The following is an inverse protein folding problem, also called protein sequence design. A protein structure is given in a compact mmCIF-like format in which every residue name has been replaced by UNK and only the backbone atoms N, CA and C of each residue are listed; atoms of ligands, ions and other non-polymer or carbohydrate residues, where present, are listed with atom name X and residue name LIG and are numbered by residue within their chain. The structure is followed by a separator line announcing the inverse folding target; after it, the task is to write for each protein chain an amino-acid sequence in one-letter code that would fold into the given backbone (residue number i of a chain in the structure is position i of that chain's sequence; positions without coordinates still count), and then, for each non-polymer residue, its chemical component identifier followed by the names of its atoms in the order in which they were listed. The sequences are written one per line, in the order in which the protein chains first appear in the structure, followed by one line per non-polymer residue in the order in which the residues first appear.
data_IF_792217880187
#
_entry.id   IF_792217880187
#
_cell.length_a   1.000
_cell.length_b   1.000
_cell.length_c   1.000
_cell.angle_alpha   90.00
_cell.angle_beta   90.00
_cell.angle_gamma   90.00
#
_symmetry.space_group_name_H-M   'P 1'
#
loop_
_entity.id
_entity.type
_entity.pdbx_description
1 polymer ?
#
# COMPACT_ATOMS: atom_id res chain seq x y z
N UNK A 1 19.87 12.73 -3.44
CA UNK A 1 19.15 11.13 -2.81
C UNK A 1 18.35 11.50 -1.52
N UNK A 2 16.76 11.88 -2.29
CA UNK A 2 15.91 12.14 -1.42
C UNK A 2 15.64 11.13 -0.59
N UNK A 3 16.35 11.23 0.60
CA UNK A 3 15.11 10.26 1.84
C UNK A 3 13.92 10.83 2.30
N UNK A 4 12.98 10.06 1.99
CA UNK A 4 11.25 10.49 2.50
C UNK A 4 10.81 8.78 2.29
N UNK A 5 10.39 8.77 3.14
CA UNK A 5 9.37 7.56 3.57
C UNK A 5 10.49 6.73 3.89
N UNK A 6 10.83 5.93 5.31
CA UNK A 6 11.30 5.30 5.91
C UNK A 6 11.45 3.65 5.34
N UNK A 7 11.03 3.48 4.27
CA UNK A 7 10.94 1.99 3.77
C UNK A 7 11.17 1.83 2.48
N UNK A 8 12.14 0.82 1.42
CA UNK A 8 12.38 0.66 0.52
C UNK A 8 11.68 0.43 -0.07
N UNK A 9 10.41 1.24 -1.52
CA UNK A 9 9.55 1.08 -1.87
C UNK A 9 9.52 1.26 -3.52
N UNK A 10 8.57 0.40 -4.29
CA UNK A 10 8.88 0.57 -5.66
C UNK A 10 7.90 2.20 -5.30
N UNK A 11 8.09 3.07 -6.75
CA UNK A 11 7.45 4.36 -7.39
C UNK A 11 5.73 3.79 -7.27
N UNK A 12 5.55 3.03 -7.50
CA UNK A 12 4.15 2.67 -7.84
C UNK A 12 3.19 2.40 -6.73
N UNK A 13 4.10 1.91 -5.64
CA UNK A 13 3.47 1.78 -4.07
C UNK A 13 3.61 3.01 -3.47
N UNK A 14 5.01 4.23 -3.77
CA UNK A 14 4.67 5.16 -3.27
C UNK A 14 2.95 6.09 -2.93
N UNK A 15 3.06 5.97 -4.94
CA UNK A 15 1.66 6.92 -5.22
C UNK A 15 0.64 6.44 -4.88
N UNK A 16 0.65 4.82 -4.84
CA UNK A 16 -0.44 4.38 -4.33
C UNK A 16 -0.95 4.78 -2.74
N UNK A 17 0.24 4.82 -1.76
CA UNK A 17 -0.21 4.52 -0.57
C UNK A 17 -0.37 5.93 -0.21
N UNK A 18 0.47 7.22 -0.83
CA UNK A 18 0.14 8.75 -1.06
C UNK A 18 -1.72 8.71 -1.10
N UNK A 19 -1.94 8.21 -1.96
CA UNK A 19 -3.92 8.45 -3.00
C UNK A 19 -4.46 7.52 -1.57
N UNK A 20 -3.99 6.43 -1.41
CA UNK A 20 -4.97 5.47 -0.80
C UNK A 20 -4.95 5.92 0.96
N UNK A 21 -3.77 6.25 1.96
CA UNK A 21 -3.51 6.23 3.20
C UNK A 21 -4.53 7.09 3.89
N UNK A 22 -5.22 8.08 3.39
CA UNK A 22 -6.09 8.85 3.73
C UNK A 22 -7.54 8.56 3.67
N UNK A 23 -7.81 8.03 2.90
CA UNK A 23 -8.97 7.66 2.49
C UNK A 23 -10.22 6.88 3.82
N UNK A 24 -11.14 7.44 4.08
CA UNK A 24 -12.41 7.69 4.84
C UNK A 24 -13.26 6.17 4.49
N UNK A 25 -13.09 5.65 3.64
CA UNK A 25 -14.03 4.64 3.20
C UNK A 25 -12.89 3.47 2.93
N UNK A 26 -12.86 2.53 4.10
CA UNK A 26 -11.87 1.17 3.92
C UNK A 26 -11.89 0.35 2.20
N UNK A 27 -10.84 -0.32 2.08
CA UNK A 27 -11.29 -0.91 0.43
C UNK A 27 -11.20 -2.30 1.37
N UNK A 28 -12.34 -3.42 1.23
CA UNK A 28 -12.54 -4.37 1.10
C UNK A 28 -12.04 -5.18 0.40
N UNK A 29 -11.44 -6.75 0.69
CA UNK A 29 -10.97 -7.81 0.07
C UNK A 29 -12.04 -8.95 0.11
N UNK A 30 -12.05 -9.02 -1.34
CA UNK A 30 -12.94 -10.28 -1.82
C UNK A 30 -12.51 -11.84 -1.50
N UNK A 31 -10.99 -12.00 -1.03
CA UNK A 31 -10.35 -13.04 -1.19
C UNK A 31 -9.65 -13.50 0.13
N UNK A 32 -10.30 -13.22 1.36
CA UNK A 32 -9.91 -13.41 2.63
C UNK A 32 -8.80 -12.64 3.23
N UNK A 33 -8.76 -11.64 2.52
CA UNK A 33 -7.59 -10.64 3.33
C UNK A 33 -5.93 -10.96 3.51
N UNK A 34 -5.75 -12.29 2.24
CA UNK A 34 -4.29 -13.00 2.47
C UNK A 34 -3.79 -12.63 0.80
N UNK A 35 -4.02 -11.52 0.01
CA UNK A 35 -3.74 -11.73 -1.41
C UNK A 35 -2.21 -11.58 -1.40
N UNK A 36 -1.52 -12.54 -2.51
CA UNK A 36 -0.06 -12.43 -2.29
C UNK A 36 -0.11 -10.97 -3.13
N UNK A 37 1.06 -9.83 -2.89
CA UNK A 37 1.31 -8.27 -3.07
C UNK A 37 2.62 -8.77 -4.05
N UNK A 38 2.41 -8.80 -5.67
CA UNK A 38 3.60 -8.69 -5.95
C UNK A 38 3.54 -7.81 -7.30
N UNK A 39 4.66 -7.47 -8.45
CA UNK A 39 4.80 -6.74 -9.02
C UNK A 39 3.41 -6.86 -10.31
N UNK A 40 3.12 -8.30 -10.54
CA UNK A 40 1.78 -8.79 -11.55
C UNK A 40 0.63 -8.80 -10.71
N UNK A 41 0.31 -9.07 -9.37
CA UNK A 41 -1.22 -8.96 -8.94
C UNK A 41 -0.92 -7.55 -7.76
N UNK A 42 -0.18 -6.73 -7.85
CA UNK A 42 -0.68 -5.56 -6.41
C UNK A 42 -1.71 -4.83 -7.09
N UNK A 43 -2.37 -4.72 -7.95
CA UNK A 43 -3.42 -4.60 -9.06
C UNK A 43 -5.04 -4.77 -8.45
N UNK A 44 -5.16 -6.47 -8.08
CA UNK A 44 -6.00 -6.89 -7.76
C UNK A 44 -6.46 -6.83 -6.43
N UNK A 45 -5.98 -6.57 -5.70
CA UNK A 45 -7.02 -6.14 -4.16
C UNK A 45 -6.24 -4.72 -3.45
N UNK A 46 -6.82 -3.90 -3.62
CA UNK A 46 -7.05 -2.44 -2.98
C UNK A 46 -6.15 -2.58 -1.48
N UNK A 47 -7.21 -3.67 -0.57
CA UNK A 47 -7.40 -3.65 0.72
C UNK A 47 -5.94 -4.43 1.12
N UNK A 48 -5.31 -5.46 0.66
CA UNK A 48 -4.58 -6.51 0.65
C UNK A 48 -2.92 -5.54 0.43
N UNK A 49 -3.00 -4.66 -0.66
CA UNK A 49 -2.10 -3.49 -1.24
C UNK A 49 -1.85 -2.80 -0.03
N UNK A 50 -2.39 -2.00 0.67
CA UNK A 50 -2.57 -0.77 1.44
C UNK A 50 -2.08 -1.03 2.64
N UNK A 51 -2.76 -2.51 3.38
CA UNK A 51 -2.37 -3.25 4.25
C UNK A 51 -1.34 -3.39 4.32
N UNK A 52 -0.54 -3.91 3.52
CA UNK A 52 0.79 -4.21 2.84
C UNK A 52 1.82 -2.86 3.53
N UNK A 53 1.59 -2.15 2.89
CA UNK A 53 1.98 -0.74 2.60
C UNK A 53 2.18 -0.35 4.11
N UNK A 54 1.05 -0.37 4.72
CA UNK A 54 1.36 -0.49 6.71
C UNK A 54 2.22 -1.12 7.50
N UNK A 55 1.98 -2.53 6.82
CA UNK A 55 2.59 -3.75 7.83
C UNK A 55 4.53 -3.48 6.99
N UNK A 56 4.31 -3.19 6.29
CA UNK A 56 6.09 -1.98 5.77
C UNK A 56 6.79 -1.49 6.88
N UNK A 57 6.15 -0.56 6.86
CA UNK A 57 6.69 0.52 8.24
C UNK A 57 5.87 2.06 6.69
N UNK A 58 5.45 1.92 5.78
CA UNK A 58 4.69 3.08 5.06
C UNK A 58 3.70 3.60 5.97
N UNK A 59 4.78 4.57 6.46
CA UNK A 59 3.92 6.06 7.44
C UNK A 59 3.53 7.04 6.87
N UNK A 60 2.05 7.67 7.34
CA UNK A 60 1.59 8.73 6.81
C UNK A 60 2.26 9.94 7.25
N UNK A 61 3.43 10.16 6.82
CA UNK A 61 4.28 11.77 6.85
C UNK A 61 2.91 12.42 7.11
N UNK A 62 2.67 13.23 8.30
CA UNK A 62 1.63 14.42 7.91
C UNK A 62 2.62 15.87 8.15
#
# INVERSE_FOLDING_TARGET
MSNNFDTLSCASCKAFFRRHAVRVKPFKCHFGNKCPINLQTRNKCKKCRIDKCYAMGMNKVI
#
